data_IF_170763327769
#
_entry.id   IF_170763327769
#
_cell.length_a   1.000
_cell.length_b   1.000
_cell.length_c   1.000
_cell.angle_alpha   90.00
_cell.angle_beta   90.00
_cell.angle_gamma   90.00
#
_symmetry.space_group_name_H-M   'P 1'
#
loop_
_entity.id
_entity.type
_entity.pdbx_description
1 polymer ?
#
# COMPACT_ATOMS: atom_id res chain seq x y z
N UNK A 1 -17.21 -3.10 -6.87
CA UNK A 1 -16.66 -4.13 -7.00
C UNK A 1 -16.80 -4.50 -5.26
N UNK A 2 -17.24 -5.98 -4.59
CA UNK A 2 -17.52 -6.20 -2.99
C UNK A 2 -16.13 -5.97 -2.57
N UNK A 3 -15.90 -5.02 -1.72
CA UNK A 3 -14.81 -4.89 -0.44
C UNK A 3 -14.63 -5.88 0.07
N UNK A 4 -12.93 -6.53 -0.13
CA UNK A 4 -12.96 -7.47 0.69
C UNK A 4 -11.42 -8.00 1.02
N UNK A 5 -10.90 -6.64 1.25
CA UNK A 5 -10.00 -6.16 2.58
C UNK A 5 -10.30 -5.57 3.45
N UNK A 6 -10.07 -6.12 4.60
CA UNK A 6 -10.54 -5.25 6.40
C UNK A 6 -10.29 -3.47 5.80
N UNK A 7 -10.84 -2.58 6.36
CA UNK A 7 -10.51 -1.26 6.22
C UNK A 7 -9.38 -0.99 7.09
N UNK A 8 -9.17 -1.77 7.76
CA UNK A 8 -7.14 -1.65 8.84
C UNK A 8 -6.40 -2.27 7.57
N UNK A 9 -6.66 -2.87 7.21
CA UNK A 9 -5.43 -3.36 5.92
C UNK A 9 -5.38 -2.51 4.87
N UNK A 10 -6.32 -2.23 4.83
CA UNK A 10 -6.14 -1.22 3.59
C UNK A 10 -5.66 0.09 4.38
N UNK A 11 -5.75 1.20 5.72
CA UNK A 11 -5.48 2.41 6.07
C UNK A 11 -4.08 1.55 6.15
N UNK A 12 -3.75 0.54 6.98
CA UNK A 12 -1.89 0.25 7.12
C UNK A 12 -1.58 0.57 5.79
N UNK A 13 -1.51 -0.12 4.71
CA UNK A 13 -1.08 -0.50 3.33
C UNK A 13 -0.94 1.25 2.50
N UNK A 14 -2.07 2.15 3.05
CA UNK A 14 -1.84 3.34 2.66
C UNK A 14 -0.82 4.40 3.27
N UNK A 15 -1.08 3.91 4.74
CA UNK A 15 -0.55 4.51 5.77
C UNK A 15 1.41 4.58 5.50
N UNK A 16 1.56 3.44 5.41
CA UNK A 16 2.95 2.91 4.96
C UNK A 16 3.46 3.25 3.86
N UNK A 17 2.51 3.56 2.63
CA UNK A 17 2.72 4.46 1.13
C UNK A 17 3.49 5.42 1.71
N UNK A 18 2.28 5.85 2.08
CA UNK A 18 2.60 7.56 2.58
C UNK A 18 4.17 8.09 3.71
N UNK A 19 4.39 7.00 4.75
CA UNK A 19 5.55 6.99 5.43
C UNK A 19 6.72 7.00 4.58
N UNK A 20 6.73 5.84 3.04
CA UNK A 20 7.99 5.71 2.62
C UNK A 20 7.75 6.47 1.71
N UNK A 21 7.04 7.21 1.26
CA UNK A 21 7.30 8.65 0.23
C UNK A 21 7.48 9.24 0.89
N UNK A 22 7.23 10.09 1.97
CA UNK A 22 7.84 11.25 3.39
C UNK A 22 8.97 11.24 3.00
N UNK A 23 9.40 9.64 3.79
CA UNK A 23 11.04 9.79 3.98
C UNK A 23 11.84 10.00 2.50
N UNK A 24 11.65 9.43 1.36
CA UNK A 24 12.06 10.17 0.58
C UNK A 24 12.10 11.81 0.27
N UNK A 25 10.72 12.30 0.14
CA UNK A 25 10.52 13.77 -0.29
C UNK A 25 11.69 14.21 1.17
N UNK A 26 11.63 13.82 2.22
CA UNK A 26 11.82 14.59 3.47
C UNK A 26 14.02 14.36 3.12
N UNK A 27 14.14 14.29 2.11
CA UNK A 27 15.79 13.53 2.09
C UNK A 27 16.42 12.63 3.30
N UNK A 28 15.19 11.65 3.66
CA UNK A 28 16.20 10.57 4.68
C UNK A 28 17.14 9.65 3.94
N UNK A 29 16.41 9.47 2.72
CA UNK A 29 16.88 8.04 1.87
C UNK A 29 17.12 8.74 0.46
N UNK A 30 18.34 9.01 -0.07
CA UNK A 30 18.67 9.54 -1.36
C UNK A 30 19.33 8.62 -2.19
N UNK A 31 19.34 9.10 -3.19
CA UNK A 31 20.07 8.03 -4.11
C UNK A 31 19.04 6.88 -4.91
N UNK A 32 19.83 6.05 -5.39
CA UNK A 32 19.00 5.10 -5.59
C UNK A 32 18.00 3.60 -4.56
N UNK A 33 18.48 3.98 -3.23
CA UNK A 33 17.66 3.40 -2.53
C UNK A 33 16.16 4.12 -2.18
N UNK A 34 16.05 4.95 -2.39
CA UNK A 34 15.34 6.46 -2.53
C UNK A 34 14.26 6.21 -3.18
N UNK A 35 14.80 6.04 -4.64
CA UNK A 35 13.83 5.81 -5.93
C UNK A 35 13.41 4.33 -5.70
N UNK A 36 13.98 3.13 -5.32
CA UNK A 36 12.96 1.82 -4.97
C UNK A 36 12.01 1.90 -3.77
N UNK A 37 11.94 2.89 -2.71
CA UNK A 37 11.43 2.91 -2.28
C UNK A 37 9.93 3.67 -2.18
N UNK A 38 10.82 4.40 -3.23
CA UNK A 38 9.44 5.65 -3.55
C UNK A 38 8.61 4.72 -4.11
N UNK A 39 9.00 4.18 -5.47
CA UNK A 39 8.22 2.91 -6.52
C UNK A 39 7.73 1.93 -5.06
N UNK A 40 7.77 1.17 -4.53
CA UNK A 40 7.54 0.40 -3.42
C UNK A 40 6.24 0.77 -2.27
N UNK A 41 6.29 2.20 -2.10
CA UNK A 41 5.54 3.16 -1.79
C UNK A 41 4.59 3.45 -2.30
N UNK A 42 4.76 3.61 -3.24
CA UNK A 42 3.11 3.86 -4.44
C UNK A 42 2.97 2.73 -4.75
N UNK A 43 3.08 1.51 -4.83
CA UNK A 43 2.27 0.30 -5.38
C UNK A 43 1.58 0.03 -3.62
N UNK A 44 2.11 0.08 -2.39
CA UNK A 44 1.47 -0.23 -1.62
C UNK A 44 0.23 0.87 -1.49
N UNK A 45 0.19 2.19 -2.39
CA UNK A 45 -0.63 3.67 -1.99
C UNK A 45 -1.82 2.65 -2.65
N UNK A 46 -1.09 2.47 -4.56
CA UNK A 46 -2.11 2.54 -5.31
C UNK A 46 -3.20 0.85 -4.88
N UNK A 47 -2.47 -0.14 -4.37
CA UNK A 47 -3.06 -0.77 -3.90
C UNK A 47 -4.04 -0.85 -3.08
N UNK A 48 -3.37 -0.27 -1.59
CA UNK A 48 -3.92 0.32 -0.81
C UNK A 48 -5.44 1.43 -1.38
N UNK A 49 -5.24 2.02 -1.88
CA UNK A 49 -6.44 2.79 -2.97
C UNK A 49 -7.60 2.71 -3.50
N UNK A 50 -7.05 1.50 -3.95
CA UNK A 50 -7.98 1.07 -5.51
C UNK A 50 -9.30 0.12 -4.26
N UNK A 51 -8.74 -0.89 -2.58
CA UNK A 51 -9.28 -1.34 -2.19
C UNK A 51 -9.86 -2.60 -2.36
N UNK A 52 -9.00 -2.81 -3.48
CA UNK A 52 -9.82 -4.35 -3.94
C UNK A 52 -8.16 -4.80 -4.22
N UNK A 53 -7.71 -5.78 -3.31
CA UNK A 53 -6.35 -6.58 -3.77
C UNK A 53 -6.68 -7.73 -4.45
N UNK A 54 -6.40 -8.29 -6.31
CA UNK A 54 -7.16 -9.54 -6.75
C UNK A 54 -6.74 -10.89 -6.10
N UNK A 55 -6.13 -10.58 -5.00
CA UNK A 55 -4.88 -11.85 -4.16
C UNK A 55 -6.20 -12.55 -4.17
N UNK A 56 -7.13 -11.61 -3.04
CA UNK A 56 -7.76 -12.10 -1.64
C UNK A 56 -9.17 -12.34 -2.32
N UNK A 57 -9.80 -11.67 -3.45
CA UNK A 57 -10.61 -12.28 -4.33
C UNK A 57 -9.90 -13.58 -4.86
N UNK A 58 -9.22 -13.54 -5.59
CA UNK A 58 -8.46 -15.31 -6.14
C UNK A 58 -8.93 -16.44 -5.25
N UNK A 59 -8.34 -15.92 -3.61
CA UNK A 59 -8.08 -16.54 -2.80
C UNK A 59 -9.61 -17.02 -2.29
N UNK A 60 -10.79 -16.17 -2.25
CA UNK A 60 -11.93 -16.12 -1.57
C UNK A 60 -11.69 -16.21 -0.26
N UNK A 61 -10.66 -15.79 0.17
CA UNK A 61 -10.89 -15.18 2.25
C UNK A 61 -11.02 -14.03 2.25
N UNK A 62 -12.40 -14.04 2.42
CA UNK A 62 -12.72 -12.47 3.45
C UNK A 62 -12.18 -12.47 4.52
N UNK A 63 -11.66 -11.20 4.91
CA UNK A 63 -11.06 -11.10 6.07
C UNK A 63 -12.18 -9.56 6.96
N UNK A 64 -13.07 -9.75 6.14
CA UNK A 64 -14.64 -8.90 6.47
C UNK A 64 -15.33 -9.89 7.88
N UNK A 65 -14.91 -9.29 8.99
CA UNK A 65 -15.30 -9.45 10.75
C UNK A 65 -15.60 -7.87 11.06
#
# INVERSE_FOLDING_TARGET
MKMNESSVDRIIRVVLGLVLIAAFVSNMVTGTPGIVLVIIGAIALLTGLIGFCPLYSLLKFKTNR
#
